data_IF_344239776723
#
_entry.id   IF_344239776723
#
_cell.length_a   1.000
_cell.length_b   1.000
_cell.length_c   1.000
_cell.angle_alpha   90.00
_cell.angle_beta   90.00
_cell.angle_gamma   90.00
#
_symmetry.space_group_name_H-M   'P 1'
#
loop_
_entity.id
_entity.type
_entity.pdbx_description
1 polymer ?
#
# COMPACT_ATOMS: atom_id res chain seq x y z
N UNK A 1 13.67 4.90 -6.36
CA UNK A 1 13.01 3.16 -5.89
C UNK A 1 11.51 3.05 -6.27
N UNK A 2 10.73 3.96 -5.83
CA UNK A 2 9.36 4.05 -6.86
C UNK A 2 8.89 3.10 -7.97
N UNK A 3 9.99 3.90 -8.81
CA UNK A 3 9.66 2.25 -10.49
C UNK A 3 10.43 1.16 -9.99
N UNK A 4 11.40 0.67 -9.42
CA UNK A 4 11.25 -0.58 -8.56
C UNK A 4 10.07 -1.22 -7.98
N UNK A 5 9.77 -0.54 -7.51
CA UNK A 5 7.99 -0.75 -6.62
C UNK A 5 6.74 -0.98 -7.82
N UNK A 6 6.68 -0.15 -8.42
CA UNK A 6 6.33 -0.36 -9.53
C UNK A 6 5.91 -1.30 -10.37
N UNK A 7 7.37 -1.54 -11.10
CA UNK A 7 7.11 -2.48 -12.04
C UNK A 7 7.29 -4.38 -10.90
N UNK A 8 7.59 -4.19 -9.83
CA UNK A 8 7.52 -5.34 -9.24
C UNK A 8 5.92 -5.56 -8.74
N UNK A 9 5.37 -4.31 -8.31
CA UNK A 9 3.80 -4.55 -8.01
C UNK A 9 2.71 -4.85 -9.74
N UNK A 10 3.40 -4.40 -11.13
CA UNK A 10 2.86 -4.66 -11.91
C UNK A 10 2.87 -6.25 -12.70
N UNK A 11 4.50 -6.75 -12.27
CA UNK A 11 4.77 -7.77 -13.13
C UNK A 11 4.65 -8.94 -12.03
N UNK A 12 4.66 -8.93 -10.88
CA UNK A 12 5.01 -10.08 -9.63
C UNK A 12 3.50 -10.19 -8.96
N UNK A 13 2.63 -8.86 -8.81
CA UNK A 13 1.64 -8.96 -8.03
C UNK A 13 0.67 -9.17 -8.49
N UNK A 14 0.67 -8.35 -10.05
CA UNK A 14 -0.15 -8.56 -10.81
C UNK A 14 -1.47 -7.29 -10.91
N UNK A 15 -0.67 -5.83 -9.96
CA UNK A 15 -1.57 -4.46 -9.94
C UNK A 15 -1.71 -3.66 -11.12
N UNK A 16 -3.06 -3.52 -11.66
CA UNK A 16 -3.67 -2.86 -12.61
C UNK A 16 -3.96 -1.75 -12.47
N UNK A 17 -4.95 -0.46 -13.31
CA UNK A 17 -4.65 0.72 -13.24
C UNK A 17 -6.57 0.54 -12.21
N UNK A 18 -6.35 0.88 -11.37
CA UNK A 18 -7.80 0.85 -10.90
C UNK A 18 -7.51 0.19 -9.12
N UNK A 19 -6.93 -0.75 -9.47
CA UNK A 19 -6.55 -1.40 -7.90
C UNK A 19 -6.11 -0.79 -6.63
N UNK A 20 -6.21 -1.27 -5.85
CA UNK A 20 -5.78 -0.40 -4.06
C UNK A 20 -4.56 -1.30 -3.77
N UNK A 21 -3.81 -0.24 -3.65
CA UNK A 21 -2.49 -1.21 -3.02
C UNK A 21 -2.75 -0.06 -1.32
N UNK A 22 -2.65 -0.46 -0.56
CA UNK A 22 -2.51 -0.60 1.50
C UNK A 22 -1.25 -0.64 1.83
N UNK A 23 -0.81 0.32 2.13
CA UNK A 23 1.03 0.52 3.20
C UNK A 23 0.51 0.71 4.42
N UNK A 24 0.89 0.01 5.34
CA UNK A 24 1.17 -0.22 6.75
C UNK A 24 1.90 0.36 7.49
N UNK A 25 3.06 0.68 7.44
CA UNK A 25 4.55 1.74 7.91
C UNK A 25 4.27 2.66 8.90
N UNK A 26 5.79 2.88 9.74
CA UNK A 26 5.69 3.79 10.01
C UNK A 26 6.22 5.36 9.26
N UNK A 27 6.57 6.52 9.44
CA UNK A 27 6.76 7.49 9.26
C UNK A 27 8.12 6.63 8.16
N UNK A 28 8.08 7.38 6.79
CA UNK A 28 9.30 7.27 5.91
C UNK A 28 9.25 6.94 4.76
N UNK A 29 10.14 6.70 4.00
CA UNK A 29 10.55 7.15 2.43
C UNK A 29 9.02 6.16 1.62
N UNK A 30 8.98 5.22 2.32
CA UNK A 30 8.41 3.80 2.27
C UNK A 30 7.33 4.56 1.63
N UNK A 31 6.20 5.22 2.01
CA UNK A 31 4.60 5.58 1.86
C UNK A 31 4.93 6.63 0.67
N UNK A 32 6.26 7.17 0.32
CA UNK A 32 6.58 8.30 -0.72
C UNK A 32 6.35 7.38 -2.08
N UNK A 33 7.56 6.15 -1.81
CA UNK A 33 7.80 5.18 -2.57
C UNK A 33 6.57 4.11 -3.30
N UNK A 34 5.89 4.21 -2.04
CA UNK A 34 4.37 3.48 -2.51
C UNK A 34 3.38 4.51 -3.27
N UNK A 35 3.21 5.83 -2.99
CA UNK A 35 1.93 6.92 -3.50
C UNK A 35 3.16 6.91 -4.98
N UNK A 36 4.63 7.11 -5.02
CA UNK A 36 4.82 7.43 -6.49
C UNK A 36 4.66 6.01 -7.33
N UNK A 37 4.61 4.96 -6.54
CA UNK A 37 4.13 3.73 -7.31
C UNK A 37 3.18 3.42 -8.18
N UNK A 38 2.43 3.47 -7.26
CA UNK A 38 0.59 3.97 -7.26
C UNK A 38 0.41 4.35 -8.64
N UNK A 39 0.93 6.00 -8.56
CA UNK A 39 0.59 7.20 -9.53
C UNK A 39 0.91 6.59 -10.74
N UNK A 40 2.53 5.75 -11.07
CA UNK A 40 2.96 5.61 -12.10
C UNK A 40 1.96 4.25 -12.91
N UNK A 41 1.49 3.28 -12.12
CA UNK A 41 0.83 2.09 -12.83
C UNK A 41 -0.80 2.93 -12.53
N UNK A 42 -1.43 3.92 -11.99
CA UNK A 42 -3.12 4.25 -11.76
C UNK A 42 -3.37 3.40 -10.80
N UNK A 43 -2.97 2.68 -10.13
CA UNK A 43 -3.48 2.53 -8.90
C UNK A 43 -4.11 3.35 -7.77
N UNK A 44 -4.53 2.79 -6.66
CA UNK A 44 -5.23 3.65 -5.81
C UNK A 44 -4.20 3.48 -4.73
N UNK A 45 -3.21 4.59 -3.89
CA UNK A 45 -2.89 4.23 -2.97
C UNK A 45 -3.73 4.58 -1.61
N UNK A 46 -3.76 3.81 -0.94
CA UNK A 46 -4.06 3.46 0.36
C UNK A 46 -3.35 3.58 1.87
N UNK A 47 -3.11 4.83 2.45
CA UNK A 47 -2.15 4.37 3.08
C UNK A 47 -3.39 4.20 4.86
N UNK A 48 -2.38 3.33 5.97
CA UNK A 48 -3.36 3.02 6.29
C UNK A 48 -1.94 3.70 8.01
N UNK A 49 -2.63 4.35 8.76
CA UNK A 49 -2.22 4.71 10.03
C UNK A 49 -1.75 3.94 10.76
N UNK A 50 -0.82 4.08 11.01
CA UNK A 50 -0.01 2.79 12.01
C UNK A 50 -0.21 3.10 13.61
N UNK A 51 -0.68 4.76 13.45
CA UNK A 51 -1.25 5.03 15.20
C UNK A 51 -2.69 4.30 15.59
N UNK A 52 -3.44 3.93 14.81
CA UNK A 52 -4.72 3.32 15.21
C UNK A 52 -4.46 1.75 15.69
N UNK A 53 -5.70 1.66 16.77
CA UNK A 53 -5.90 0.51 17.55
C UNK A 53 -6.21 -1.12 16.17
N UNK A 54 -5.48 -1.78 16.42
CA UNK A 54 -5.67 -2.74 15.48
C UNK A 54 -7.08 -3.00 14.96
N UNK A 55 -8.33 -3.13 15.56
CA UNK A 55 -9.71 -3.08 15.28
C UNK A 55 -10.15 -2.14 13.96
N UNK A 56 -9.76 -0.67 14.34
CA UNK A 56 -9.73 0.25 13.28
C UNK A 56 -8.93 0.22 12.33
N UNK A 57 -7.45 -0.39 12.30
CA UNK A 57 -7.32 -1.00 11.03
C UNK A 57 -7.65 -1.92 10.23
N UNK A 58 -8.28 -3.04 11.35
CA UNK A 58 -9.12 -4.00 10.46
C UNK A 58 -10.35 -3.31 9.73
N UNK A 59 -11.24 -2.56 10.37
CA UNK A 59 -12.07 -2.11 9.77
C UNK A 59 -11.65 -1.41 8.60
N UNK A 60 -10.79 -0.70 8.72
CA UNK A 60 -10.45 0.19 7.61
C UNK A 60 -10.00 -0.65 6.24
N UNK A 61 -9.03 -1.65 6.62
CA UNK A 61 -8.97 -2.70 5.63
C UNK A 61 -10.34 -3.76 4.79
N UNK A 62 -11.17 -4.06 5.49
CA UNK A 62 -12.66 -4.02 4.91
C UNK A 62 -13.23 -3.44 4.52
N UNK A 63 -13.57 -1.86 4.91
CA UNK A 63 -13.94 -0.59 3.94
C UNK A 63 -13.32 -0.54 2.79
N UNK A 64 -12.08 -0.94 2.82
CA UNK A 64 -11.11 -0.28 1.53
C UNK A 64 -10.82 -1.44 0.71
N UNK A 65 -11.23 -2.79 1.15
CA UNK A 65 -11.16 -3.79 0.50
C UNK A 65 -9.76 -3.51 -0.67
N UNK A 66 -8.25 -3.74 -0.16
CA UNK A 66 -7.18 -3.48 -0.52
C UNK A 66 -6.80 -4.58 -1.36
N UNK A 67 -6.71 -4.72 -2.79
CA UNK A 67 -5.59 -5.89 -3.52
C UNK A 67 -4.20 -6.64 -3.33
N UNK A 68 -3.87 -5.24 -2.55
CA UNK A 68 -1.96 -5.82 -1.46
C UNK A 68 -2.54 -4.78 -0.37
N UNK A 69 -1.61 -5.39 0.43
CA UNK A 69 -0.99 -4.89 1.86
C UNK A 69 0.18 -5.13 1.77
N UNK A 70 1.26 -3.68 1.82
CA UNK A 70 2.43 -3.37 1.90
C UNK A 70 2.77 -3.16 3.34
N UNK A 71 3.30 -3.95 4.26
CA UNK A 71 4.02 -3.77 5.47
C UNK A 71 5.34 -3.79 5.90
N UNK A 72 5.52 -3.34 7.30
CA UNK A 72 6.77 -3.19 7.70
C UNK A 72 7.00 -4.39 8.68
N UNK A 73 7.80 -4.82 8.91
CA UNK A 73 8.12 -6.08 9.72
C UNK A 73 8.42 -5.82 11.19
N UNK A 74 7.82 -4.04 11.41
CA UNK A 74 7.19 -3.65 12.79
C UNK A 74 6.04 -4.72 13.12
N UNK A 75 5.10 -4.89 11.68
CA UNK A 75 3.66 -5.40 11.65
C UNK A 75 3.70 -7.04 11.84
N UNK A 76 4.69 -8.08 11.57
CA UNK A 76 4.69 -9.26 11.69
C UNK A 76 4.49 -10.31 12.78
#
# INVERSE_FOLDING_TARGET
RANRLANWLRDTVGIEKGDRVAILARDGVEHLDCFFACGKLGAIHTALNWRLHWRELEYLVELTTPDVLIYSDDFI
#
